data_IF_686196893905
#
_entry.id   IF_686196893905
#
_cell.length_a   1.000
_cell.length_b   1.000
_cell.length_c   1.000
_cell.angle_alpha   90.00
_cell.angle_beta   90.00
_cell.angle_gamma   90.00
#
_symmetry.space_group_name_H-M   'P 1'
#
loop_
_entity.id
_entity.type
_entity.pdbx_description
1 polymer ?
#
# COMPACT_ATOMS: atom_id res chain seq x y z
N UNK A 1 21.06 -3.34 -22.43
CA UNK A 1 19.92 -2.25 -22.66
C UNK A 1 18.82 -3.18 -23.98
N UNK A 2 17.59 -3.74 -22.94
CA UNK A 2 16.54 -4.39 -23.20
C UNK A 2 15.24 -3.58 -22.79
N UNK A 3 14.93 -2.65 -24.12
CA UNK A 3 13.86 -1.75 -23.58
C UNK A 3 12.38 -2.77 -23.42
N UNK A 4 12.44 -2.71 -22.21
CA UNK A 4 10.82 -3.09 -21.79
C UNK A 4 9.98 -2.16 -22.32
N UNK A 5 9.06 -2.28 -23.74
CA UNK A 5 7.83 -1.81 -23.60
C UNK A 5 6.98 -1.42 -22.88
N UNK A 6 6.01 -0.08 -22.32
CA UNK A 6 5.55 -0.56 -21.37
C UNK A 6 4.03 -1.45 -22.44
N UNK A 7 3.17 -2.33 -21.48
CA UNK A 7 2.07 -2.84 -21.41
C UNK A 7 1.02 -1.95 -21.94
N UNK A 8 0.57 -1.73 -23.09
CA UNK A 8 -0.31 -1.10 -23.32
C UNK A 8 -1.66 -2.08 -23.67
N UNK A 9 -3.25 -1.94 -23.22
CA UNK A 9 -4.29 -2.74 -22.82
C UNK A 9 -4.42 -3.03 -24.42
N UNK A 10 -3.37 -3.13 -25.80
CA UNK A 10 -3.14 -3.38 -26.97
C UNK A 10 -2.81 -5.20 -26.96
N UNK A 11 -1.78 -5.38 -26.00
CA UNK A 11 -1.47 -7.08 -25.97
C UNK A 11 -2.38 -8.21 -25.84
N UNK A 12 -3.57 -7.39 -25.30
CA UNK A 12 -4.81 -8.65 -25.20
C UNK A 12 -5.57 -8.43 -26.06
N UNK A 13 -5.43 -7.40 -27.36
CA UNK A 13 -5.84 -7.90 -28.58
C UNK A 13 -5.58 -8.86 -29.57
N UNK A 14 -6.28 -10.00 -29.41
CA UNK A 14 -6.72 -10.82 -30.43
C UNK A 14 -5.66 -10.55 -32.09
N UNK A 15 -4.77 -11.08 -32.49
CA UNK A 15 -4.35 -11.33 -34.33
C UNK A 15 -6.06 -11.59 -34.87
N UNK A 16 -5.71 -11.23 -36.27
CA UNK A 16 -7.11 -11.07 -36.60
C UNK A 16 -7.27 -12.93 -36.92
N UNK A 17 -8.69 -13.24 -36.95
CA UNK A 17 -8.85 -14.38 -37.63
C UNK A 17 -8.47 -15.65 -36.10
N UNK A 18 -8.18 -15.05 -34.63
CA UNK A 18 -8.52 -15.49 -33.50
C UNK A 18 -9.44 -15.05 -33.10
N UNK A 19 -10.38 -16.40 -32.08
CA UNK A 19 -11.18 -16.34 -30.89
C UNK A 19 -11.04 -16.67 -29.93
N UNK A 20 -11.18 -16.20 -28.65
CA UNK A 20 -10.53 -16.33 -27.39
C UNK A 20 -12.30 -17.60 -26.99
N UNK A 21 -12.05 -18.71 -26.14
CA UNK A 21 -12.92 -19.44 -25.53
C UNK A 21 -12.74 -20.51 -24.11
N UNK A 22 -14.00 -20.50 -23.65
CA UNK A 22 -13.64 -21.17 -22.15
C UNK A 22 -14.01 -22.18 -22.34
N UNK A 23 -13.51 -23.10 -21.59
CA UNK A 23 -14.04 -24.47 -20.83
C UNK A 23 -15.01 -24.42 -20.18
N UNK A 24 -15.96 -25.57 -19.54
CA UNK A 24 -16.98 -25.90 -18.73
C UNK A 24 -16.01 -25.45 -17.02
N UNK A 25 -14.49 -25.74 -17.12
CA UNK A 25 -13.71 -26.00 -15.85
C UNK A 25 -12.92 -24.65 -16.05
N UNK A 26 -13.20 -23.81 -16.50
CA UNK A 26 -12.58 -22.27 -16.89
C UNK A 26 -11.71 -22.16 -17.25
N UNK A 27 -10.97 -23.33 -17.89
CA UNK A 27 -9.80 -22.99 -18.56
C UNK A 27 -9.65 -22.29 -20.10
N UNK A 28 -9.32 -20.93 -20.32
CA UNK A 28 -9.19 -20.25 -21.30
C UNK A 28 -8.52 -21.13 -22.51
N UNK A 29 -8.95 -20.84 -24.01
CA UNK A 29 -8.35 -21.60 -25.19
C UNK A 29 -8.66 -20.34 -26.62
N UNK A 30 -7.70 -21.11 -27.33
CA UNK A 30 -7.72 -19.78 -28.79
C UNK A 30 -7.68 -20.46 -29.78
N UNK A 31 -8.91 -20.34 -30.30
CA UNK A 31 -8.99 -20.82 -31.87
C UNK A 31 -8.53 -19.85 -32.89
N UNK A 32 -7.80 -20.49 -34.03
CA UNK A 32 -7.48 -19.89 -35.47
C UNK A 32 -8.14 -20.24 -36.09
N UNK A 33 -8.76 -19.56 -36.79
CA UNK A 33 -9.63 -20.03 -37.77
C UNK A 33 -9.31 -19.74 -38.87
N UNK A 34 -8.10 -19.29 -39.36
CA UNK A 34 -7.11 -19.47 -40.48
C UNK A 34 -6.39 -20.97 -40.50
N UNK A 35 -5.81 -21.48 -39.51
CA UNK A 35 -5.49 -22.80 -39.33
C UNK A 35 -5.88 -23.73 -38.90
N UNK A 36 -7.31 -23.52 -38.41
CA UNK A 36 -8.62 -24.38 -38.02
C UNK A 36 -7.86 -25.15 -36.40
N UNK A 37 -6.50 -24.78 -35.99
CA UNK A 37 -5.94 -25.31 -34.13
C UNK A 37 -6.37 -24.22 -33.52
N UNK A 38 -6.39 -24.64 -32.47
CA UNK A 38 -6.46 -24.69 -30.86
C UNK A 38 -4.97 -24.43 -30.24
N UNK A 39 -4.80 -23.65 -28.59
CA UNK A 39 -3.91 -23.70 -28.06
C UNK A 39 -4.59 -23.17 -27.00
N UNK A 40 -3.66 -23.58 -25.81
CA UNK A 40 -4.49 -22.99 -24.46
C UNK A 40 -3.15 -21.48 -24.02
N UNK A 41 -2.26 -20.98 -25.21
CA UNK A 41 -1.29 -20.02 -24.54
C UNK A 41 -2.08 -18.49 -25.95
N UNK A 42 -2.07 -17.42 -25.02
CA UNK A 42 -2.24 -16.39 -25.87
C UNK A 42 -1.00 -16.28 -27.41
N UNK A 43 -1.83 -15.81 -28.70
CA UNK A 43 -0.99 -16.18 -29.86
C UNK A 43 -0.19 -14.90 -29.86
N UNK A 44 -0.30 -13.79 -29.03
CA UNK A 44 0.98 -12.49 -28.61
C UNK A 44 1.58 -12.70 -27.44
N UNK A 45 1.20 -12.68 -26.38
CA UNK A 45 1.48 -12.99 -24.77
C UNK A 45 2.17 -13.74 -24.22
N UNK A 46 1.76 -15.54 -25.07
CA UNK A 46 1.71 -16.34 -24.81
C UNK A 46 1.62 -16.99 -23.26
N UNK A 47 0.67 -16.00 -22.74
CA UNK A 47 0.39 -16.46 -21.66
C UNK A 47 -0.92 -17.46 -21.93
N UNK A 48 -1.29 -18.07 -20.26
CA UNK A 48 -2.73 -18.43 -20.21
C UNK A 48 -3.66 -17.84 -19.62
N UNK A 49 -4.50 -18.10 -19.60
CA UNK A 49 -5.67 -17.22 -18.76
C UNK A 49 -6.71 -18.53 -18.61
N UNK A 50 -7.66 -17.79 -16.95
CA UNK A 50 -8.95 -18.40 -16.50
C UNK A 50 -9.94 -17.44 -16.33
N UNK A 51 -11.09 -18.11 -16.29
CA UNK A 51 -12.23 -17.80 -15.89
C UNK A 51 -12.98 -18.41 -14.96
N UNK A 52 -13.64 -17.79 -14.26
CA UNK A 52 -14.51 -18.11 -12.89
C UNK A 52 -15.12 -19.42 -13.64
N UNK A 53 -15.47 -20.49 -12.47
CA UNK A 53 -16.35 -21.43 -13.03
C UNK A 53 -17.98 -21.18 -12.65
N UNK A 54 -18.24 -20.46 -12.04
CA UNK A 54 -19.58 -20.18 -12.06
C UNK A 54 -19.99 -18.67 -13.28
N UNK A 55 -20.99 -18.88 -14.25
CA UNK A 55 -21.46 -17.84 -14.65
C UNK A 55 -21.80 -16.85 -14.02
N UNK A 56 -21.92 -15.27 -14.37
CA UNK A 56 -22.05 -13.83 -14.07
C UNK A 56 -23.38 -13.96 -13.44
N UNK A 57 -24.14 -13.26 -12.57
CA UNK A 57 -25.58 -13.05 -12.01
C UNK A 57 -26.68 -13.23 -12.93
N UNK A 58 -27.76 -13.88 -13.23
CA UNK A 58 -28.25 -13.43 -14.07
C UNK A 58 -27.92 -14.38 -15.55
N UNK A 59 -27.08 -14.77 -15.91
CA UNK A 59 -26.78 -15.75 -17.19
C UNK A 59 -26.67 -17.23 -16.77
N UNK A 60 -27.44 -17.46 -17.89
CA UNK A 60 -27.55 -19.05 -17.94
C UNK A 60 -26.75 -19.79 -19.22
N UNK A 61 -26.37 -20.59 -18.95
CA UNK A 61 -25.73 -21.73 -20.50
C UNK A 61 -27.50 -22.38 -20.99
N UNK A 62 -27.48 -22.28 -22.04
CA UNK A 62 -28.34 -23.04 -23.09
C UNK A 62 -27.40 -23.67 -24.00
N UNK A 63 -28.25 -24.85 -24.83
CA UNK A 63 -27.41 -25.25 -25.30
C UNK A 63 -29.04 -25.21 -27.07
N UNK A 64 -28.09 -25.27 -27.99
CA UNK A 64 -29.01 -24.29 -29.08
C UNK A 64 -29.68 -26.14 -29.64
N UNK A 65 -30.57 -26.07 -30.75
CA UNK A 65 -31.11 -27.01 -31.68
C UNK A 65 -30.19 -28.19 -32.02
N UNK A 66 -28.87 -27.51 -32.74
CA UNK A 66 -27.66 -27.68 -33.16
C UNK A 66 -26.51 -28.33 -32.06
N UNK A 67 -26.87 -28.48 -31.15
CA UNK A 67 -25.99 -28.86 -29.79
C UNK A 67 -24.91 -27.49 -29.85
N UNK A 68 -25.10 -26.09 -30.19
CA UNK A 68 -24.35 -25.70 -29.27
C UNK A 68 -24.78 -24.80 -28.63
N UNK A 69 -23.42 -24.46 -27.61
CA UNK A 69 -23.39 -23.51 -26.70
C UNK A 69 -23.90 -22.53 -26.72
N UNK A 70 -24.80 -22.15 -25.88
CA UNK A 70 -25.07 -20.27 -25.81
C UNK A 70 -25.09 -19.62 -24.80
N UNK A 71 -25.37 -18.64 -24.85
CA UNK A 71 -25.28 -17.67 -23.13
C UNK A 71 -26.67 -16.85 -23.03
N UNK A 72 -27.83 -17.07 -22.25
CA UNK A 72 -28.87 -16.05 -22.23
C UNK A 72 -28.50 -15.21 -20.87
N UNK A 73 -28.36 -14.07 -21.03
CA UNK A 73 -28.54 -12.69 -20.33
C UNK A 73 -30.00 -12.71 -19.86
N UNK A 74 -30.42 -13.27 -18.93
CA UNK A 74 -31.70 -12.81 -18.63
C UNK A 74 -32.23 -11.76 -18.27
N UNK A 75 -31.16 -10.47 -17.28
CA UNK A 75 -31.44 -9.22 -17.53
C UNK A 75 -31.54 -8.48 -18.56
N UNK A 76 -30.73 -8.51 -19.54
CA UNK A 76 -30.52 -7.53 -20.59
C UNK A 76 -31.38 -8.63 -21.85
N UNK A 77 -31.78 -9.31 -21.68
CA UNK A 77 -33.19 -10.28 -23.12
C UNK A 77 -32.33 -10.51 -23.49
N UNK A 78 -30.72 -10.78 -23.73
CA UNK A 78 -29.96 -11.49 -24.83
C UNK A 78 -29.62 -12.47 -24.86
N UNK A 79 -29.09 -12.94 -26.32
CA UNK A 79 -28.35 -14.21 -26.52
C UNK A 79 -27.00 -14.03 -27.01
N UNK A 80 -26.10 -14.68 -26.76
CA UNK A 80 -24.82 -14.62 -26.92
C UNK A 80 -23.88 -16.07 -27.55
N UNK A 81 -23.09 -16.45 -28.39
CA UNK A 81 -22.49 -17.35 -27.95
C UNK A 81 -21.10 -17.36 -27.37
N UNK A 82 -20.63 -16.24 -27.18
CA UNK A 82 -20.29 -15.83 -26.87
C UNK A 82 -19.83 -15.93 -24.98
N UNK A 83 -18.83 -16.79 -24.26
CA UNK A 83 -18.92 -16.84 -23.18
C UNK A 83 -18.65 -15.54 -22.17
N UNK A 84 -19.54 -15.01 -21.43
CA UNK A 84 -20.02 -13.63 -20.86
C UNK A 84 -18.78 -13.71 -19.81
N UNK A 85 -18.07 -15.20 -19.09
CA UNK A 85 -16.72 -14.94 -18.63
C UNK A 85 -15.33 -14.47 -18.95
N UNK A 86 -15.58 -14.65 -20.08
CA UNK A 86 -14.28 -13.93 -20.94
C UNK A 86 -13.98 -12.48 -20.79
N UNK A 87 -14.98 -11.87 -20.59
CA UNK A 87 -14.92 -10.38 -20.08
C UNK A 87 -14.07 -10.38 -18.95
N UNK A 88 -14.32 -10.85 -18.12
CA UNK A 88 -13.25 -11.23 -16.63
C UNK A 88 -12.21 -12.29 -16.33
N UNK A 89 -11.93 -12.77 -17.77
CA UNK A 89 -10.86 -13.58 -17.64
C UNK A 89 -9.45 -13.18 -16.84
N UNK A 90 -9.36 -13.61 -16.21
CA UNK A 90 -7.38 -13.62 -15.33
C UNK A 90 -6.45 -14.60 -16.36
N UNK A 91 -5.24 -13.35 -16.13
CA UNK A 91 -3.64 -14.14 -16.53
C UNK A 91 -3.48 -15.24 -15.97
N UNK A 92 -3.52 -16.53 -15.63
CA UNK A 92 -2.39 -17.71 -14.97
C UNK A 92 -1.35 -17.33 -14.63
N UNK A 93 -0.90 -16.83 -13.01
CA UNK A 93 0.20 -16.58 -12.90
C UNK A 93 0.96 -17.76 -12.73
N UNK A 94 2.54 -17.64 -13.15
CA UNK A 94 3.44 -18.96 -12.80
C UNK A 94 3.80 -19.00 -11.32
N UNK A 95 3.85 -17.79 -10.94
CA UNK A 95 4.11 -17.75 -9.31
C UNK A 95 3.15 -16.69 -8.95
N UNK A 96 2.87 -17.04 -7.59
CA UNK A 96 2.08 -15.89 -6.90
C UNK A 96 2.39 -14.89 -6.77
N UNK A 97 3.40 -14.11 -6.79
CA UNK A 97 3.68 -12.80 -7.06
C UNK A 97 4.19 -12.34 -7.60
N UNK A 98 3.59 -12.73 -9.43
CA UNK A 98 4.17 -12.10 -9.99
C UNK A 98 2.56 -11.87 -11.06
N UNK A 99 3.09 -10.45 -10.63
CA UNK A 99 2.30 -9.19 -10.65
C UNK A 99 2.28 -8.29 -11.81
N UNK A 100 1.52 -8.62 -12.46
CA UNK A 100 1.10 -7.53 -14.07
C UNK A 100 1.58 -6.36 -13.86
N UNK A 101 2.52 -5.22 -13.69
CA UNK A 101 3.16 -3.99 -13.40
C UNK A 101 1.71 -3.19 -15.03
N UNK A 102 1.14 -2.34 -13.83
CA UNK A 102 -0.04 -1.86 -14.97
C UNK A 102 0.21 -0.29 -14.37
N UNK A 103 0.85 0.13 -12.99
CA UNK A 103 1.27 1.09 -13.03
C UNK A 103 3.01 2.00 -12.67
N UNK A 104 3.40 2.61 -12.53
CA UNK A 104 4.96 2.97 -13.03
C UNK A 104 5.18 4.95 -11.81
N UNK A 105 6.45 4.95 -12.29
CA UNK A 105 6.50 6.29 -11.08
C UNK A 105 6.36 7.65 -11.86
N UNK A 106 5.29 7.46 -13.04
CA UNK A 106 4.43 8.45 -13.17
C UNK A 106 2.91 8.70 -13.04
N UNK A 107 2.54 7.28 -12.45
CA UNK A 107 1.10 7.55 -12.36
C UNK A 107 1.15 8.02 -11.21
N UNK A 108 -0.29 8.78 -11.16
CA UNK A 108 -0.83 9.23 -9.75
C UNK A 108 -1.66 8.38 -9.18
N UNK A 109 -2.06 9.01 -7.63
CA UNK A 109 -2.95 8.24 -6.98
C UNK A 109 -4.26 8.11 -7.52
N UNK A 110 -4.97 8.83 -8.31
CA UNK A 110 -6.03 9.29 -8.83
C UNK A 110 -5.98 7.75 -9.83
N UNK A 111 -5.25 8.14 -10.54
CA UNK A 111 -4.88 6.62 -11.73
C UNK A 111 -4.58 5.83 -11.09
N UNK A 112 -4.15 5.41 -10.05
CA UNK A 112 -4.13 4.24 -9.51
C UNK A 112 -5.75 3.60 -8.99
N UNK A 113 -6.40 4.43 -8.51
CA UNK A 113 -7.79 4.36 -8.11
C UNK A 113 -9.01 4.62 -9.17
N UNK A 114 -8.29 4.80 -10.40
CA UNK A 114 -9.69 4.93 -11.20
C UNK A 114 -10.62 3.60 -11.67
N UNK A 115 -11.70 3.81 -11.88
CA UNK A 115 -13.04 2.80 -11.43
C UNK A 115 -12.35 2.28 -10.37
N UNK A 116 -12.30 2.51 -9.08
CA UNK A 116 -12.40 1.79 -7.83
C UNK A 116 -13.42 2.63 -7.17
N UNK A 117 -14.39 1.74 -6.19
CA UNK A 117 -15.52 2.12 -5.57
C UNK A 117 -14.74 1.49 -3.79
N UNK A 118 -14.66 2.43 -3.25
CA UNK A 118 -14.31 2.30 -1.20
C UNK A 118 -15.15 2.50 -0.57
N UNK A 119 -16.37 2.62 -1.23
CA UNK A 119 -17.87 2.79 -0.07
C UNK A 119 -17.93 2.21 0.68
N UNK A 120 -17.86 1.98 2.10
CA UNK A 120 -17.94 1.30 3.36
C UNK A 120 -16.71 0.52 3.65
N UNK A 121 -15.35 1.49 3.46
CA UNK A 121 -14.25 0.86 3.78
C UNK A 121 -13.95 2.41 5.00
N UNK A 122 -13.07 1.77 5.80
CA UNK A 122 -12.57 2.94 6.66
C UNK A 122 -11.13 2.59 6.85
N UNK A 123 -10.46 4.02 6.35
CA UNK A 123 -9.22 3.91 6.24
C UNK A 123 -8.37 4.99 7.67
N UNK A 124 -6.93 4.68 8.27
CA UNK A 124 -6.48 5.64 9.16
C UNK A 124 -5.35 6.44 8.27
N UNK A 125 -4.87 7.17 8.13
CA UNK A 125 -4.05 7.65 7.37
C UNK A 125 -2.77 9.08 8.56
N UNK A 126 -2.13 8.40 9.02
CA UNK A 126 -0.92 9.16 10.05
C UNK A 126 -0.31 9.98 9.22
N UNK A 127 -0.35 11.64 9.73
CA UNK A 127 0.35 12.76 9.18
C UNK A 127 -0.44 13.41 7.88
N UNK A 128 -1.75 13.23 7.49
CA UNK A 128 -2.56 13.38 6.37
C UNK A 128 -2.79 14.44 6.14
N UNK A 129 -2.55 15.81 7.27
CA UNK A 129 -3.04 17.22 6.98
C UNK A 129 -1.92 17.83 5.90
N UNK A 130 -0.92 17.27 5.37
CA UNK A 130 0.18 18.40 4.51
C UNK A 130 0.61 16.69 3.63
N UNK A 131 1.28 17.50 2.04
CA UNK A 131 2.28 16.65 1.86
C UNK A 131 1.64 15.30 1.28
N UNK A 132 2.23 13.81 1.53
CA UNK A 132 1.74 12.81 0.81
C UNK A 132 0.56 12.46 1.43
N UNK A 133 0.73 12.37 2.77
CA UNK A 133 -0.38 12.14 3.21
C UNK A 133 -2.04 12.85 3.25
N UNK A 134 -1.91 14.17 3.00
CA UNK A 134 -2.75 14.52 2.53
C UNK A 134 -3.67 13.80 1.06
N UNK A 135 -2.28 13.71 0.20
CA UNK A 135 -2.98 13.72 -0.79
C UNK A 135 -3.77 11.92 -1.24
N UNK A 136 -2.97 11.02 -0.27
CA UNK A 136 -3.41 10.00 0.20
C UNK A 136 -4.72 9.56 0.16
N UNK A 137 -5.16 10.27 1.49
CA UNK A 137 -6.47 10.75 2.04
C UNK A 137 -7.25 11.61 1.39
N UNK A 138 -7.24 12.58 0.78
CA UNK A 138 -7.83 13.06 -0.62
C UNK A 138 -8.39 11.85 -1.10
N UNK A 139 -7.02 11.12 -1.91
CA UNK A 139 -7.44 10.34 -2.90
C UNK A 139 -8.61 9.39 -2.87
N UNK A 140 -8.39 8.59 -1.24
CA UNK A 140 -8.83 7.89 -1.03
C UNK A 140 -11.11 8.16 -0.75
N UNK A 141 -10.77 9.33 -0.20
CA UNK A 141 -11.95 10.16 -0.05
C UNK A 141 -12.86 10.47 -0.92
N UNK A 142 -12.14 11.07 -1.94
CA UNK A 142 -12.79 10.88 -3.14
C UNK A 142 -13.07 9.59 -4.01
N UNK A 143 -12.63 8.24 -3.48
CA UNK A 143 -13.60 7.18 -4.09
C UNK A 143 -14.34 6.33 -3.11
N UNK A 144 -14.82 7.25 -1.98
CA UNK A 144 -15.86 6.95 -1.29
C UNK A 144 -15.78 6.48 0.23
N UNK A 145 -13.97 6.38 0.82
CA UNK A 145 -13.45 5.83 1.50
C UNK A 145 -14.16 6.49 2.78
N UNK A 146 -14.22 5.89 4.32
CA UNK A 146 -14.24 6.97 5.07
C UNK A 146 -13.03 6.78 5.87
N UNK A 147 -12.48 7.76 5.80
CA UNK A 147 -10.75 8.28 5.91
C UNK A 147 -10.69 9.22 7.33
N UNK A 148 -10.26 8.89 8.40
CA UNK A 148 -9.43 9.43 9.59
C UNK A 148 -8.21 9.93 9.18
N UNK A 149 -8.27 11.34 9.38
CA UNK A 149 -7.30 11.79 9.17
C UNK A 149 -6.28 11.69 10.79
N UNK A 150 -5.08 10.83 10.81
CA UNK A 150 -4.79 10.96 12.05
C UNK A 150 -3.49 12.11 12.23
N UNK A 151 -3.43 13.22 13.00
CA UNK A 151 -2.55 14.16 12.97
C UNK A 151 -2.62 14.81 14.35
N UNK A 152 -1.48 15.32 14.44
CA UNK A 152 -1.35 16.25 15.23
C UNK A 152 -1.79 17.60 15.66
N UNK A 153 -1.87 18.42 14.56
CA UNK A 153 -2.63 19.91 14.90
C UNK A 153 -3.74 19.97 14.23
N UNK A 154 -4.86 20.04 15.33
CA UNK A 154 -6.39 20.46 14.98
C UNK A 154 -6.99 21.14 13.79
N UNK A 155 -5.87 22.53 13.85
CA UNK A 155 -6.27 23.66 12.99
C UNK A 155 -5.87 23.32 11.34
N UNK A 156 -4.67 23.09 10.87
CA UNK A 156 -3.73 22.32 10.11
C UNK A 156 -4.54 21.19 9.47
N UNK A 157 -5.68 20.40 10.27
CA UNK A 157 -6.15 19.18 9.87
C UNK A 157 -7.80 19.93 9.24
N UNK A 158 -8.15 20.39 10.04
CA UNK A 158 -9.48 21.46 9.63
C UNK A 158 -9.68 22.13 8.09
N UNK A 159 -8.32 22.91 8.27
CA UNK A 159 -7.96 22.97 6.64
C UNK A 159 -7.59 22.14 5.79
N UNK A 160 -7.21 20.77 5.99
CA UNK A 160 -6.93 20.09 5.04
C UNK A 160 -8.80 19.36 5.06
N UNK A 161 -9.26 18.99 5.66
CA UNK A 161 -10.67 18.49 5.71
C UNK A 161 -11.53 19.29 5.11
N UNK A 162 -11.31 20.45 5.16
CA UNK A 162 -12.17 21.70 4.23
C UNK A 162 -11.62 21.35 2.76
N UNK A 163 -10.45 21.68 2.48
CA UNK A 163 -10.42 20.62 1.01
C UNK A 163 -11.05 19.75 0.34
N UNK A 164 -11.12 18.98 1.15
CA UNK A 164 -11.22 17.84 0.41
C UNK A 164 -12.89 17.87 0.37
N UNK A 165 -13.76 18.19 1.64
CA UNK A 165 -15.09 18.63 1.46
C UNK A 165 -15.37 19.48 0.06
N UNK A 166 -14.63 20.54 -0.71
CA UNK A 166 -14.60 21.27 -1.60
C UNK A 166 -14.63 20.73 -3.06
N UNK A 167 -14.03 19.89 -2.69
CA UNK A 167 -13.77 18.72 -3.66
C UNK A 167 -14.71 17.47 -4.09
N UNK A 168 -15.08 17.11 -2.93
CA UNK A 168 -16.44 16.27 -2.53
C UNK A 168 -17.15 16.47 -1.09
N UNK A 169 -18.33 17.28 -1.14
CA UNK A 169 -19.14 17.80 -0.30
C UNK A 169 -19.97 16.64 0.44
N UNK A 170 -20.11 15.44 0.08
CA UNK A 170 -19.96 14.16 1.30
C UNK A 170 -19.35 13.01 1.44
N UNK A 171 -18.06 13.37 1.10
CA UNK A 171 -17.08 12.81 1.77
C UNK A 171 -16.90 12.40 3.19
N UNK A 172 -16.58 11.41 3.36
CA UNK A 172 -17.09 10.83 5.06
C UNK A 172 -15.51 10.99 5.72
N UNK A 173 -15.21 12.41 6.72
CA UNK A 173 -13.67 12.67 6.95
C UNK A 173 -13.96 12.80 8.44
N UNK A 174 -12.92 12.75 9.41
CA UNK A 174 -12.83 12.89 10.61
C UNK A 174 -11.51 12.94 10.59
N UNK A 175 -11.92 14.10 11.91
CA UNK A 175 -10.18 14.24 12.43
C UNK A 175 -9.74 14.10 13.48
N UNK A 176 -9.03 12.63 14.31
CA UNK A 176 -8.48 12.46 15.17
C UNK A 176 -7.12 12.96 15.69
N UNK A 177 -6.68 13.26 16.94
CA UNK A 177 -5.34 13.77 17.66
C UNK A 177 -4.67 12.81 17.63
N UNK A 178 -3.57 12.64 16.33
CA UNK A 178 -2.47 11.64 17.24
C UNK A 178 -0.73 12.05 16.89
N UNK A 179 0.00 12.66 18.58
CA UNK A 179 0.76 12.88 18.42
C UNK A 179 1.90 11.56 19.11
N UNK A 180 2.76 11.47 17.51
CA UNK A 180 3.86 10.54 17.66
C UNK A 180 4.65 10.36 18.33
N UNK A 181 5.12 11.79 19.16
CA UNK A 181 6.14 11.53 20.23
C UNK A 181 5.82 11.70 21.37
N UNK A 182 4.66 10.78 21.69
CA UNK A 182 3.98 10.42 22.94
C UNK A 182 3.31 9.30 22.67
N UNK A 183 3.64 8.21 23.69
CA UNK A 183 3.13 6.94 23.30
C UNK A 183 1.52 7.10 24.36
N UNK A 184 1.11 7.74 24.95
CA UNK A 184 -0.57 7.83 25.52
C UNK A 184 -1.01 7.92 24.96
N UNK A 185 -0.53 9.19 23.65
CA UNK A 185 -1.57 9.73 22.84
C UNK A 185 -1.99 8.79 21.81
N UNK A 186 -0.56 7.65 21.17
CA UNK A 186 -1.19 6.56 20.50
C UNK A 186 -2.15 5.57 20.69
N UNK A 187 -2.12 5.85 22.50
CA UNK A 187 -3.25 4.52 23.04
C UNK A 187 -4.70 5.28 23.49
N UNK A 188 -4.69 6.64 23.41
CA UNK A 188 -5.89 7.33 23.40
C UNK A 188 -6.57 7.73 22.04
N UNK A 189 -5.60 7.73 20.97
CA UNK A 189 -5.89 7.47 19.47
C UNK A 189 -6.48 6.47 19.38
N UNK A 190 -6.36 5.28 19.85
CA UNK A 190 -6.66 3.97 19.61
C UNK A 190 -7.97 3.66 20.37
N UNK A 191 -8.16 4.22 21.91
CA UNK A 191 -9.25 4.38 21.92
C UNK A 191 -10.64 4.86 21.56
N UNK A 192 -10.00 6.34 21.10
CA UNK A 192 -11.02 6.83 20.14
C UNK A 192 -11.62 6.62 19.19
N UNK A 193 -10.81 6.06 18.63
CA UNK A 193 -10.78 4.97 17.31
C UNK A 193 -11.92 4.20 17.69
N UNK A 194 -11.52 2.98 18.59
CA UNK A 194 -12.41 1.67 18.69
C UNK A 194 -13.34 2.10 19.22
N UNK A 195 -14.01 3.34 19.81
CA UNK A 195 -15.36 3.70 20.19
C UNK A 195 -15.92 3.66 18.93
N UNK A 196 -15.53 4.17 17.86
CA UNK A 196 -16.51 4.77 16.67
C UNK A 196 -16.58 3.44 15.41
N UNK A 197 -15.68 3.02 15.79
CA UNK A 197 -15.07 2.10 14.25
C UNK A 197 -15.37 0.80 14.98
N UNK A 198 -15.79 0.06 14.05
CA UNK A 198 -16.37 -1.64 14.48
C UNK A 198 -14.83 -2.35 13.89
N UNK A 199 -14.38 -1.70 12.26
CA UNK A 199 -13.24 -2.46 11.77
C UNK A 199 -12.41 -1.39 11.51
N UNK A 200 -11.02 -1.46 10.32
CA UNK A 200 -10.06 -1.27 9.89
C UNK A 200 -9.66 -1.84 8.85
N UNK A 201 -9.94 -1.17 7.78
CA UNK A 201 -9.80 -1.77 6.35
C UNK A 201 -8.28 -1.79 5.87
N UNK A 202 -8.04 0.04 6.16
CA UNK A 202 -6.76 0.42 5.54
C UNK A 202 -5.95 0.65 6.29
N UNK A 203 -4.95 0.96 6.99
CA UNK A 203 -4.21 1.54 7.94
C UNK A 203 -2.70 2.10 6.86
N UNK A 204 -2.49 3.79 6.60
CA UNK A 204 -1.50 3.86 6.52
C UNK A 204 -0.49 5.12 6.88
N UNK A 205 0.56 4.47 7.36
CA UNK A 205 1.71 4.87 8.25
C UNK A 205 2.68 5.82 7.80
N UNK A 206 2.21 6.78 7.31
CA UNK A 206 2.38 7.93 6.58
C UNK A 206 3.56 8.38 6.87
N UNK A 207 3.17 9.25 8.77
CA UNK A 207 3.85 10.50 8.89
C UNK A 207 5.59 9.32 10.01
N UNK A 208 6.08 10.96 9.44
CA UNK A 208 7.60 10.98 9.80
C UNK A 208 8.23 12.32 9.87
N UNK A 209 9.34 12.44 10.55
CA UNK A 209 10.11 13.60 10.30
C UNK A 209 11.44 13.44 9.99
N UNK A 210 12.24 14.07 9.49
CA UNK A 210 13.16 14.42 8.67
C UNK A 210 14.37 15.33 9.31
N UNK A 211 15.36 15.60 9.96
CA UNK A 211 16.55 16.90 9.60
C UNK A 211 16.06 17.59 11.00
N UNK A 212 15.22 16.68 11.80
CA UNK A 212 15.56 17.79 13.33
C UNK A 212 16.50 17.13 14.05
N UNK A 213 16.88 18.05 14.88
CA UNK A 213 18.11 18.10 15.74
C UNK A 213 17.66 16.95 17.12
N UNK A 214 18.59 16.34 17.61
CA UNK A 214 18.26 15.33 18.60
C UNK A 214 17.85 15.98 19.74
N UNK A 215 16.56 14.97 20.26
CA UNK A 215 15.76 15.39 21.16
C UNK A 215 15.15 14.29 21.86
N UNK A 216 15.29 13.64 23.33
CA UNK A 216 14.35 13.19 23.79
C UNK A 216 12.64 13.30 24.29
N UNK A 217 11.70 12.12 23.41
CA UNK A 217 10.25 12.30 23.82
C UNK A 217 10.01 12.31 25.13
N UNK A 218 9.07 12.60 25.68
CA UNK A 218 8.85 12.14 26.97
C UNK A 218 8.81 10.85 27.37
N UNK A 219 8.34 9.79 26.74
CA UNK A 219 8.73 8.38 27.07
C UNK A 219 10.13 7.87 26.76
N UNK A 220 11.41 8.69 26.82
CA UNK A 220 12.84 9.13 26.99
C UNK A 220 13.13 8.48 25.92
N UNK A 221 12.81 8.32 24.70
CA UNK A 221 13.08 7.86 23.54
C UNK A 221 13.71 8.63 22.17
N UNK A 222 14.72 9.02 21.52
CA UNK A 222 15.18 9.83 20.16
C UNK A 222 13.76 10.14 19.57
N UNK A 223 13.54 11.17 19.52
CA UNK A 223 12.46 11.72 18.56
C UNK A 223 12.13 11.63 17.12
N UNK A 224 13.13 11.46 16.49
CA UNK A 224 13.05 10.90 15.17
C UNK A 224 12.77 9.27 14.73
N UNK A 225 13.48 8.57 15.82
CA UNK A 225 13.13 7.46 16.00
C UNK A 225 12.12 6.86 16.65
N UNK A 226 11.83 7.33 17.72
CA UNK A 226 9.87 7.41 18.37
C UNK A 226 8.87 7.51 17.01
N UNK A 227 9.05 8.48 16.39
CA UNK A 227 7.88 8.89 15.32
C UNK A 227 8.13 8.19 14.42
N UNK A 228 8.88 7.96 14.06
CA UNK A 228 8.51 7.14 12.39
C UNK A 228 8.68 5.87 12.68
N UNK A 229 9.38 5.29 13.27
CA UNK A 229 9.49 3.65 14.07
C UNK A 229 8.74 3.48 14.79
N UNK A 230 8.62 3.71 16.47
CA UNK A 230 8.23 3.28 17.75
C UNK A 230 6.90 3.29 18.06
N UNK A 231 6.07 4.65 17.69
CA UNK A 231 4.96 4.62 17.90
C UNK A 231 3.92 4.33 16.63
N UNK A 232 4.56 4.34 14.97
CA UNK A 232 4.62 3.63 14.44
C UNK A 232 3.56 2.43 14.59
N UNK A 233 4.81 1.83 14.91
CA UNK A 233 4.83 0.27 15.37
C UNK A 233 3.78 -0.35 16.61
N UNK A 234 3.92 0.78 17.53
CA UNK A 234 2.12 0.64 18.45
C UNK A 234 1.31 1.17 18.16
N UNK A 235 1.14 1.79 17.39
CA UNK A 235 -0.22 2.09 16.76
C UNK A 235 -0.72 0.87 15.91
N UNK A 236 -0.28 0.72 15.19
CA UNK A 236 -0.47 -1.03 14.27
C UNK A 236 -0.25 -1.92 15.58
N UNK A 237 0.13 -1.99 16.14
CA UNK A 237 -0.20 -3.50 17.34
C UNK A 237 -1.03 -2.88 18.10
N UNK A 238 -1.70 -1.99 18.41
CA UNK A 238 -2.74 -1.51 19.47
C UNK A 238 -4.21 -2.01 17.78
N UNK A 239 -3.96 -1.32 16.94
CA UNK A 239 -5.21 -1.64 15.72
C UNK A 239 -5.50 -3.06 15.39
N UNK A 240 -4.66 -4.15 16.15
CA UNK A 240 -4.20 -5.72 15.60
C UNK A 240 -6.00 -5.87 14.89
N UNK A 241 -6.82 -5.69 16.65
CA UNK A 241 -8.28 -6.56 16.58
C UNK A 241 -9.28 -5.60 15.19
N UNK A 242 -9.00 -4.66 15.45
CA UNK A 242 -9.74 -3.65 14.33
C UNK A 242 -9.45 -4.07 12.75
N UNK A 243 -8.62 -4.16 12.69
CA UNK A 243 -7.60 -4.95 11.05
C UNK A 243 -8.13 -6.33 10.98
N UNK A 244 -8.07 -7.27 11.74
CA UNK A 244 -9.02 -8.48 11.81
C UNK A 244 -10.26 -8.51 11.86
N UNK A 245 -11.08 -7.02 12.04
CA UNK A 245 -12.71 -7.16 11.86
C UNK A 245 -12.43 -6.67 10.44
N UNK A 246 -11.78 -6.01 9.75
CA UNK A 246 -11.57 -5.46 8.70
C UNK A 246 -11.19 -6.51 7.40
N UNK A 247 -10.56 -7.80 7.52
CA UNK A 247 -10.40 -8.44 6.61
C UNK A 247 -11.01 -8.85 5.41
N UNK A 248 -10.41 -8.30 4.19
CA UNK A 248 -9.51 -8.56 3.91
C UNK A 248 -9.17 -6.48 3.76
N UNK A 249 -8.27 -6.64 5.31
CA UNK A 249 -7.40 -5.68 5.70
C UNK A 249 -6.08 -4.88 5.19
N UNK A 250 -5.23 -3.99 4.98
CA UNK A 250 -4.03 -3.89 4.40
C UNK A 250 -3.40 -2.32 5.48
N UNK A 251 -1.96 -2.74 5.59
CA UNK A 251 -1.05 -1.90 6.42
C UNK A 251 0.27 -1.60 5.73
N UNK A 252 0.15 -0.28 5.82
CA UNK A 252 1.39 0.24 4.54
C UNK A 252 2.00 1.58 5.18
N UNK A 253 3.66 0.51 5.52
CA UNK A 253 4.49 1.44 6.19
C UNK A 253 5.19 1.90 5.01
N UNK A 254 5.08 3.65 4.98
CA UNK A 254 5.97 4.72 4.07
C UNK A 254 7.33 4.56 4.65
N UNK A 255 8.26 3.77 3.89
CA UNK A 255 9.72 3.91 4.14
C UNK A 255 10.30 4.72 3.20
N UNK A 256 11.55 5.01 2.55
CA UNK A 256 12.27 5.62 2.02
C UNK A 256 13.45 4.76 1.06
N UNK A 257 14.06 5.42 -0.22
CA UNK A 257 15.38 4.27 -0.69
C UNK A 257 16.46 4.67 0.30
N UNK A 258 16.37 5.67 1.27
CA UNK A 258 17.45 6.25 2.66
C UNK A 258 17.71 4.78 3.06
N UNK A 259 16.43 3.82 3.45
CA UNK A 259 16.59 2.69 3.64
C UNK A 259 17.95 1.45 3.53
N UNK A 260 18.56 1.75 2.38
CA UNK A 260 19.16 0.67 2.13
C UNK A 260 20.93 1.39 2.60
N UNK A 261 20.80 3.39 2.62
CA UNK A 261 21.88 3.89 3.57
C UNK A 261 22.19 3.33 4.97
N UNK A 262 21.43 2.88 5.78
CA UNK A 262 21.28 2.11 7.24
C UNK A 262 22.50 1.57 7.39
N UNK A 263 23.88 1.74 8.26
CA UNK A 263 24.67 1.04 8.56
C UNK A 263 24.15 0.01 9.60
N UNK A 264 22.63 -0.19 9.72
CA UNK A 264 22.29 -1.03 10.74
C UNK A 264 22.78 -3.02 10.51
N UNK A 265 23.12 -3.68 10.73
CA UNK A 265 23.41 -4.90 10.53
C UNK A 265 22.83 -6.09 12.28
N UNK A 266 22.33 -7.40 11.82
CA UNK A 266 22.28 -8.18 12.78
C UNK A 266 23.56 -7.94 14.22
N UNK A 267 24.99 -7.91 13.83
CA UNK A 267 25.79 -7.59 14.45
C UNK A 267 25.72 -6.59 15.59
N UNK A 268 25.39 -5.26 15.35
CA UNK A 268 25.90 -4.01 15.72
C UNK A 268 23.78 -3.72 16.33
N UNK A 269 22.69 -4.12 15.88
CA UNK A 269 21.74 -3.60 16.00
C UNK A 269 21.79 -3.62 17.86
N UNK A 270 21.10 -2.33 18.38
CA UNK A 270 21.23 -2.16 19.76
C UNK A 270 20.13 -0.92 19.92
N UNK A 271 19.78 -0.50 20.89
CA UNK A 271 18.78 0.50 21.41
C UNK A 271 19.66 1.77 21.11
N UNK A 272 20.82 2.16 22.13
CA UNK A 272 22.09 3.13 22.39
C UNK A 272 22.28 3.80 20.50
N UNK A 273 22.29 2.72 19.42
CA UNK A 273 22.52 3.22 18.15
C UNK A 273 21.20 3.48 17.47
N UNK A 274 19.79 3.55 17.84
CA UNK A 274 18.89 3.61 17.11
C UNK A 274 17.91 4.82 17.77
N UNK A 275 18.49 4.64 18.97
CA UNK A 275 17.86 6.28 19.77
C UNK A 275 18.76 6.34 20.73
N UNK A 276 20.18 6.65 20.56
CA UNK A 276 21.41 7.54 20.85
C UNK A 276 20.49 8.94 22.35
N UNK A 277 21.29 8.16 22.97
CA UNK A 277 20.86 9.64 24.60
C UNK A 277 21.60 10.50 24.55
N UNK A 278 22.77 10.58 24.25
CA UNK A 278 23.90 12.05 23.40
C UNK A 278 23.52 12.35 22.37
N UNK A 279 23.37 13.53 22.03
CA UNK A 279 23.29 14.30 21.12
C UNK A 279 25.01 14.20 20.65
N UNK A 280 25.99 14.21 21.10
CA UNK A 280 27.35 13.78 20.32
C UNK A 280 27.33 12.40 19.65
N UNK A 281 25.84 11.38 19.76
CA UNK A 281 26.41 10.14 18.79
C UNK A 281 25.03 10.38 17.94
N UNK A 282 24.00 11.48 17.69
CA UNK A 282 23.49 11.88 17.12
C UNK A 282 23.67 12.52 15.67
N UNK A 283 23.52 11.38 14.46
CA UNK A 283 23.45 12.01 13.11
C UNK A 283 21.93 11.88 12.16
N UNK A 284 21.56 13.22 12.29
CA UNK A 284 20.15 13.29 11.74
C UNK A 284 19.97 12.03 10.72
N UNK A 285 20.67 12.11 9.36
CA UNK A 285 20.45 11.48 7.97
C UNK A 285 20.91 10.10 8.52
N UNK A 286 21.37 9.36 9.46
CA UNK A 286 22.26 8.46 10.18
C UNK A 286 20.92 8.11 10.71
N UNK A 287 20.39 8.49 11.43
CA UNK A 287 18.53 7.84 12.21
C UNK A 287 17.54 8.32 11.45
N UNK A 288 17.82 8.60 10.47
CA UNK A 288 16.54 8.75 9.32
C UNK A 288 16.78 7.47 8.40
N UNK A 289 17.71 7.08 7.82
CA UNK A 289 18.32 5.93 7.49
C UNK A 289 18.33 4.48 8.45
N UNK A 290 18.14 4.76 9.33
CA UNK A 290 17.93 3.51 10.50
C UNK A 290 16.07 3.11 10.64
N UNK A 291 15.86 4.37 10.67
CA UNK A 291 14.18 4.62 10.86
C UNK A 291 13.31 4.14 9.78
N UNK A 292 13.86 4.50 8.43
CA UNK A 292 13.64 3.68 7.01
C UNK A 292 13.66 2.40 7.07
N UNK A 293 15.01 1.99 7.34
CA UNK A 293 15.14 0.38 7.68
C UNK A 293 14.34 -0.59 8.77
N UNK A 294 13.84 0.35 9.68
CA UNK A 294 13.27 -0.27 10.64
C UNK A 294 11.63 -0.52 10.44
N UNK A 295 11.26 0.47 9.86
CA UNK A 295 9.80 0.26 8.98
C UNK A 295 9.62 -0.86 8.02
N UNK A 296 11.00 -1.28 6.88
CA UNK A 296 10.65 -2.47 6.07
C UNK A 296 10.71 -3.75 6.98
N UNK A 297 11.72 -3.63 7.69
CA UNK A 297 12.38 -4.64 8.85
C UNK A 297 10.83 -5.37 9.56
N UNK A 298 10.29 -3.91 9.90
CA UNK A 298 9.07 -4.39 11.10
C UNK A 298 7.89 -4.71 10.11
N UNK A 299 7.42 -4.18 8.80
CA UNK A 299 6.59 -4.39 7.93
C UNK A 299 6.76 -5.79 7.70
N UNK A 300 7.86 -6.57 7.38
CA UNK A 300 8.62 -7.69 6.98
C UNK A 300 7.74 -9.05 8.29
N UNK A 301 8.24 -8.81 9.38
CA UNK A 301 8.21 -9.65 10.28
C UNK A 301 6.88 -9.40 10.92
N UNK A 302 5.80 -8.78 10.38
CA UNK A 302 3.92 -7.99 11.16
C UNK A 302 3.31 -8.89 9.89
N UNK A 303 4.15 -9.17 8.80
CA UNK A 303 3.91 -9.63 7.57
C UNK A 303 3.84 -11.43 8.18
N UNK A 304 4.82 -11.86 8.45
CA UNK A 304 5.34 -13.18 8.40
C UNK A 304 3.92 -13.53 9.68
N UNK A 305 4.02 -12.56 10.97
CA UNK A 305 3.12 -13.15 12.24
C UNK A 305 1.59 -12.92 12.01
N UNK A 306 1.05 -12.43 10.77
CA UNK A 306 -0.27 -11.73 10.63
C UNK A 306 -1.17 -12.51 9.73
N UNK A 307 -0.48 -13.42 8.88
CA UNK A 307 -0.54 -14.42 7.77
C UNK A 307 -1.25 -15.46 7.95
N UNK A 308 -1.80 -15.74 9.01
CA UNK A 308 -2.93 -16.23 9.19
C UNK A 308 -4.02 -15.32 9.57
N UNK A 309 -3.90 -14.08 10.24
CA UNK A 309 -5.37 -13.21 10.61
C UNK A 309 -5.43 -12.65 9.25
N UNK A 310 -4.99 -12.86 8.04
CA UNK A 310 -5.85 -12.13 6.89
C UNK A 310 -5.38 -10.89 6.66
N UNK A 311 -4.37 -10.18 7.50
CA UNK A 311 -4.08 -8.87 6.99
C UNK A 311 -2.96 -9.05 6.72
N UNK A 312 -2.73 -8.12 5.31
CA UNK A 312 -1.88 -7.71 4.29
C UNK A 312 -0.92 -6.38 4.84
N UNK A 313 0.30 -6.73 5.14
CA UNK A 313 1.27 -5.55 5.77
C UNK A 313 2.56 -5.40 4.31
N UNK A 314 2.36 -4.33 3.90
CA UNK A 314 2.78 -3.64 3.14
C UNK A 314 4.33 -2.39 3.06
N UNK A 315 4.94 -2.63 2.36
CA UNK A 315 6.55 -1.76 2.69
C UNK A 315 6.47 -1.02 1.70
N UNK A 316 6.73 0.51 1.54
CA UNK A 316 7.10 1.24 0.23
C UNK A 316 8.11 2.50 0.05
N UNK A 317 8.87 3.32 -1.25
CA UNK A 317 9.54 4.42 -1.12
C UNK A 317 8.52 5.16 -1.64
N UNK A 318 8.03 6.30 -1.41
CA UNK A 318 6.95 6.93 -2.41
C UNK A 318 7.21 7.89 -3.53
N UNK A 319 8.67 7.89 -3.51
CA UNK A 319 9.46 8.25 -5.00
C UNK A 319 10.30 9.19 -4.53
N UNK A 320 11.27 9.73 -5.44
CA UNK A 320 12.31 10.03 -5.25
C UNK A 320 12.10 11.66 -5.29
N UNK A 321 12.86 12.80 -4.70
CA UNK A 321 12.74 14.54 -5.29
C UNK A 321 10.80 14.66 -4.95
N UNK A 322 10.47 14.35 -3.70
CA UNK A 322 9.05 14.70 -4.03
C UNK A 322 8.78 15.94 -3.14
N UNK A 323 8.72 17.06 -2.90
CA UNK A 323 8.83 18.61 -2.91
C UNK A 323 7.38 18.04 -1.44
N UNK A 324 8.06 17.69 0.01
CA UNK A 324 7.28 17.50 1.51
C UNK A 324 7.90 18.66 2.04
N UNK A 325 6.71 18.82 3.06
CA UNK A 325 7.73 19.77 3.85
C UNK A 325 8.33 19.93 4.57
N UNK A 326 8.97 17.90 4.41
CA UNK A 326 10.13 17.23 5.59
C UNK A 326 11.15 18.25 6.02
N UNK A 327 11.39 19.06 4.91
CA UNK A 327 12.91 20.26 4.60
C UNK A 327 12.63 21.07 5.37
N UNK A 328 11.93 21.74 6.19
CA UNK A 328 11.58 22.82 7.20
C UNK A 328 12.79 23.09 7.84
N UNK A 329 13.37 22.32 7.97
CA UNK A 329 14.26 22.44 9.44
C UNK A 329 16.20 22.86 8.47
N UNK A 330 15.89 23.12 7.01
CA UNK A 330 17.73 23.39 6.89
C UNK A 330 17.87 24.19 5.28
N UNK A 331 18.13 25.88 5.56
CA UNK A 331 17.72 26.51 4.57
C UNK A 331 18.73 26.23 3.34
N UNK A 332 19.79 25.03 2.99
CA UNK A 332 20.62 24.78 2.20
C UNK A 332 19.54 23.87 1.61
N UNK A 333 18.90 22.94 2.15
CA UNK A 333 18.07 22.12 1.27
C UNK A 333 16.86 22.79 0.57
N UNK A 334 16.44 23.98 1.66
CA UNK A 334 15.41 24.40 0.52
C UNK A 334 15.67 24.75 -1.25
N UNK A 335 16.71 25.90 -0.92
CA UNK A 335 17.62 26.23 -2.28
C UNK A 335 18.62 24.86 -3.38
N UNK A 336 18.64 23.67 -2.70
CA UNK A 336 18.58 22.64 -3.51
C UNK A 336 17.28 21.84 -3.84
N UNK A 337 16.43 21.85 -3.11
CA UNK A 337 15.15 21.41 -4.15
C UNK A 337 14.69 22.35 -4.83
N UNK A 338 15.16 24.23 -4.96
CA UNK A 338 14.78 24.77 -6.02
C UNK A 338 14.71 25.06 -7.16
N UNK A 339 16.23 24.28 -6.91
CA UNK A 339 17.14 23.98 -8.64
C UNK A 339 16.61 22.20 -9.31
N UNK A 340 16.43 21.68 -8.40
CA UNK A 340 15.89 20.02 -9.16
C UNK A 340 14.03 20.15 -9.37
N UNK A 341 13.49 21.57 -8.97
CA UNK A 341 12.19 21.28 -9.00
C UNK A 341 11.20 21.02 -10.74
N UNK A 342 12.29 20.66 -11.61
CA UNK A 342 11.40 20.33 -12.94
C UNK A 342 11.27 18.88 -13.10
N UNK A 343 12.51 18.00 -12.26
CA UNK A 343 12.37 16.92 -12.21
C UNK A 343 11.98 16.36 -10.61
N UNK A 344 11.53 16.96 -10.18
CA UNK A 344 10.19 16.19 -8.81
C UNK A 344 8.98 15.91 -8.75
N UNK A 345 8.67 14.84 -8.54
CA UNK A 345 7.22 13.88 -8.54
C UNK A 345 6.36 14.85 -8.13
N UNK A 346 5.05 14.97 -8.60
CA UNK A 346 3.99 16.01 -8.05
C UNK A 346 3.41 14.90 -6.57
N UNK A 347 2.76 15.80 -5.66
CA UNK A 347 2.52 15.12 -4.73
C UNK A 347 1.07 13.65 -5.07
N UNK A 348 0.12 14.28 -6.07
CA UNK A 348 -0.28 13.03 -7.24
C UNK A 348 0.52 11.89 -6.87
N UNK A 349 1.48 11.55 -7.61
CA UNK A 349 2.55 10.83 -8.15
C UNK A 349 3.31 10.41 -6.70
N UNK A 350 3.53 11.17 -5.62
CA UNK A 350 4.20 10.59 -4.94
C UNK A 350 3.14 9.95 -3.53
N UNK A 351 1.86 10.04 -3.60
CA UNK A 351 0.84 9.19 -3.45
C UNK A 351 0.45 7.68 -3.81
N UNK A 352 1.00 7.70 -5.29
CA UNK A 352 0.21 6.60 -6.21
C UNK A 352 0.87 5.22 -5.74
N UNK A 353 2.46 4.97 -4.85
CA UNK A 353 2.97 3.67 -5.17
C UNK A 353 2.01 3.36 -3.23
N UNK A 354 1.36 4.41 -2.38
CA UNK A 354 0.50 4.37 -1.21
C UNK A 354 -0.59 3.71 -1.39
N UNK A 355 -1.29 4.32 -2.35
CA UNK A 355 -2.45 4.02 -2.92
C UNK A 355 -2.63 2.57 -3.27
N UNK A 356 -1.38 2.40 -4.00
CA UNK A 356 -1.89 0.98 -5.38
C UNK A 356 -1.42 0.00 -3.89
N UNK A 357 -0.43 0.06 -2.90
CA UNK A 357 -0.26 -0.85 -1.64
C UNK A 357 -1.73 -1.08 -1.39
N UNK A 358 -2.11 0.49 -1.10
CA UNK A 358 -3.61 0.24 -0.08
C UNK A 358 -4.65 -0.35 -0.54
N UNK A 359 -4.64 -0.46 -1.73
CA UNK A 359 -6.12 -0.90 -2.53
C UNK A 359 -5.89 -1.56 -3.98
N UNK A 360 -4.58 -1.86 -4.55
CA UNK A 360 -4.32 -2.29 -5.72
C UNK A 360 -4.90 -3.95 -5.54
N UNK A 361 -5.75 -4.54 -6.16
CA UNK A 361 -6.74 -5.59 -6.04
C UNK A 361 -5.31 -7.19 -6.67
N UNK A 362 -4.83 -6.77 -7.08
CA UNK A 362 -3.55 -7.68 -7.90
C UNK A 362 -2.49 -7.98 -6.93
N UNK A 363 -2.41 -7.29 -5.73
CA UNK A 363 -1.63 -7.80 -4.19
C UNK A 363 -2.83 -8.35 -3.43
N UNK A 364 -4.22 -9.04 -4.08
CA UNK A 364 -4.88 -9.42 -3.01
C UNK A 364 -3.98 -10.71 -2.49
N UNK A 365 -3.91 -11.46 -1.73
CA UNK A 365 -3.31 -12.34 -1.20
C UNK A 365 -1.96 -12.52 -0.69
N UNK A 366 -1.47 -11.62 -1.68
CA UNK A 366 0.01 -11.13 -0.92
C UNK A 366 0.27 -10.42 0.34
N UNK A 367 1.57 -10.18 0.80
CA UNK A 367 1.96 -9.65 2.30
C UNK A 367 4.19 -9.61 1.73
N UNK A 368 4.15 -8.86 2.50
CA UNK A 368 5.44 -9.04 3.03
C UNK A 368 6.78 -8.09 1.89
N UNK A 369 5.96 -7.50 1.08
CA UNK A 369 6.52 -6.94 -0.47
C UNK A 369 6.68 -5.73 -0.12
N UNK A 370 7.94 -5.39 -1.05
CA UNK A 370 8.37 -3.76 -0.92
C UNK A 370 7.83 -3.38 -2.04
N UNK A 371 7.63 -1.72 -2.25
CA UNK A 371 7.40 -1.32 -3.65
C UNK A 371 8.00 0.08 -3.83
N UNK A 372 8.60 0.07 -5.01
CA UNK A 372 9.05 1.52 -5.47
C UNK A 372 8.39 1.93 -6.32
N UNK A 373 7.88 2.97 -7.11
CA UNK A 373 6.83 3.53 -8.22
C UNK A 373 6.12 2.32 -8.72
N UNK A 374 5.22 1.96 -7.97
CA UNK A 374 4.11 0.92 -7.89
C UNK A 374 4.61 -0.24 -8.55
N UNK A 375 5.59 -0.75 -8.28
CA UNK A 375 6.30 -2.28 -9.00
C UNK A 375 7.29 -2.57 -7.61
N UNK A 376 7.28 -3.95 -7.56
CA UNK A 376 7.71 -4.88 -6.80
C UNK A 376 9.33 -4.41 -6.65
N UNK A 377 10.01 -4.05 -5.67
CA UNK A 377 11.83 -4.09 -5.66
C UNK A 377 12.05 -4.75 -4.26
N UNK A 378 13.27 -5.65 -4.43
CA UNK A 378 13.76 -5.95 -3.25
C UNK A 378 14.52 -4.92 -2.42
N UNK A 379 13.80 -5.05 -1.10
CA UNK A 379 14.77 -3.81 -0.13
C UNK A 379 16.53 -4.52 -0.04
N UNK A 380 16.92 -3.59 0.71
CA UNK A 380 18.24 -3.95 1.30
C UNK A 380 18.15 -5.18 2.13
N UNK A 381 19.45 -5.82 1.59
CA UNK A 381 20.09 -7.32 2.37
C UNK A 381 19.58 -7.38 3.77
N UNK A 382 19.74 -6.65 4.75
CA UNK A 382 19.75 -6.06 5.96
C UNK A 382 18.11 -6.00 6.06
N UNK A 383 17.50 -5.41 5.47
CA UNK A 383 15.98 -5.37 5.51
C UNK A 383 15.41 -6.83 5.54
N UNK A 384 16.32 -7.65 4.95
CA UNK A 384 16.02 -9.43 4.79
C UNK A 384 16.03 -10.32 5.53
N UNK A 385 17.48 -9.89 6.27
CA UNK A 385 18.05 -11.15 7.68
C UNK A 385 17.05 -11.30 8.91
N UNK A 386 16.72 -12.20 8.67
CA UNK A 386 15.90 -12.92 9.34
C UNK A 386 16.21 -12.62 11.37
N UNK A 387 17.37 -12.59 11.33
CA UNK A 387 17.97 -12.15 12.55
C UNK A 387 17.99 -10.89 13.06
N UNK A 388 18.08 -9.86 12.14
CA UNK A 388 17.77 -8.52 12.56
C UNK A 388 15.98 -8.18 12.50
N UNK A 389 15.61 -9.03 11.56
CA UNK A 389 14.05 -8.96 11.72
C UNK A 389 13.54 -8.94 13.31
N UNK A 390 14.22 -10.23 13.97
CA UNK A 390 13.58 -10.80 15.14
C UNK A 390 14.23 -9.97 15.81
N UNK A 391 15.40 -9.38 15.81
CA UNK A 391 16.06 -8.27 17.19
C UNK A 391 15.04 -7.34 16.94
N UNK A 392 14.66 -6.52 16.03
CA UNK A 392 14.20 -5.42 15.84
C UNK A 392 12.41 -5.76 16.59
N UNK A 393 11.66 -6.90 16.01
CA UNK A 393 10.69 -6.68 16.51
C UNK A 393 10.41 -6.84 18.27
N UNK A 394 11.52 -7.86 18.94
CA UNK A 394 11.86 -8.08 20.08
C UNK A 394 12.15 -6.40 21.18
N UNK A 395 13.10 -5.57 20.36
CA UNK A 395 13.42 -4.56 21.05
C UNK A 395 12.45 -3.32 20.80
N UNK A 396 11.39 -3.40 19.87
CA UNK A 396 10.64 -2.55 19.81
C UNK A 396 9.62 -2.79 20.61
N UNK A 397 9.49 -3.76 20.95
CA UNK A 397 8.27 -4.26 21.82
C UNK A 397 8.84 -3.82 23.53
N UNK A 398 9.84 -4.47 23.89
CA UNK A 398 10.57 -4.12 25.08
C UNK A 398 10.41 -2.69 25.09
N UNK A 399 11.17 -2.17 24.33
CA UNK A 399 10.82 -0.30 24.60
C UNK A 399 9.41 0.22 24.82
N UNK A 400 8.56 -0.57 24.04
CA UNK A 400 7.22 -0.27 24.35
C UNK A 400 6.78 -0.96 25.81
N UNK A 401 6.89 -1.64 26.00
CA UNK A 401 6.69 -2.36 27.41
C UNK A 401 7.58 -1.70 29.05
N UNK A 402 8.69 -1.06 28.32
CA UNK A 402 9.36 -0.34 29.33
C UNK A 402 9.22 0.80 29.63
N UNK A 403 7.87 1.57 29.23
CA UNK A 403 6.65 2.47 29.12
C UNK A 403 5.72 2.51 30.13
N UNK A 404 5.11 1.45 30.33
CA UNK A 404 4.06 0.59 31.12
C UNK A 404 3.43 0.63 30.01
N UNK A 405 3.34 0.39 28.68
CA UNK A 405 2.05 -0.03 28.18
C UNK A 405 1.72 -1.49 27.59
N UNK A 406 1.06 -1.69 27.87
CA UNK A 406 0.90 -2.92 27.38
C UNK A 406 0.42 -3.53 25.79
N UNK A 407 0.61 -4.52 25.03
CA UNK A 407 0.46 -4.95 23.53
C UNK A 407 -0.10 -6.54 23.83
N UNK A 408 -1.59 -6.43 24.04
CA UNK A 408 -2.05 -7.92 23.87
C UNK A 408 -1.68 -8.54 22.72
N UNK A 409 -0.98 -10.06 22.89
CA UNK A 409 -0.52 -10.35 21.36
C UNK A 409 -1.59 -12.23 21.93
#
# INVERSE_FOLDING_TARGET
MAAYFADSDSEDELPPGWEERATSDGCVYYVNHNTKGTQWNHPRTRKRKKVSGELPFGWERIVDENGKIMFADHKNKTVTYTDPRLAFATEEKEHPTDIRQRFDGSSTALQVLHGRDLSGKVAVVTGANCGIGFETARSLALHGCHVVLACRNSAAADGALMKIYQERPDAKLEFMELILDKLDSVKSFVEQFSSKFEKLDILILNAGVFGVPHRTTVDGYETLFQVNHLSQAFLTLLLEDKLTRGVPSRVVFVSSESHRYSSLTSANFNQDIISPKDASEYWSMMAYNHSKLLNVVFAGKLSEKWAAKGIAVFSLHPGNLIYTDISRYWWVYRILFAFVRPFTKSLQQGASTTIYCATAPELDSLTGLYFNNCFRTEPSKAAQDPILGNKVWNLTKEMILRTGHSVDM
#
